data_IF_065981180147
#
_entry.id   IF_065981180147
#
_cell.length_a   1.000
_cell.length_b   1.000
_cell.length_c   1.000
_cell.angle_alpha   90.00
_cell.angle_beta   90.00
_cell.angle_gamma   90.00
#
_symmetry.space_group_name_H-M   'P 1'
#
loop_
_entity.id
_entity.type
_entity.pdbx_description
1 polymer ?
#
# COMPACT_ATOMS: atom_id res chain seq x y z
N UNK A 1 4.03 12.76 10.40
CA UNK A 1 3.31 11.89 9.52
C UNK A 1 2.83 12.10 8.56
N UNK A 2 3.18 12.11 7.42
CA UNK A 2 2.47 11.77 6.23
C UNK A 2 1.19 11.88 6.01
N UNK A 3 -0.07 12.38 5.07
CA UNK A 3 -1.24 11.98 4.83
C UNK A 3 -1.44 10.71 4.20
N UNK A 4 -0.61 10.21 3.86
CA UNK A 4 -0.30 8.82 2.63
C UNK A 4 0.00 7.48 4.37
N UNK A 5 0.82 7.75 4.94
CA UNK A 5 0.67 7.11 5.93
C UNK A 5 -0.22 6.80 6.77
N UNK A 6 -1.08 8.14 6.96
CA UNK A 6 -2.39 7.73 7.86
C UNK A 6 -3.32 6.98 6.94
N UNK A 7 -3.35 7.27 5.77
CA UNK A 7 -4.40 7.12 4.57
C UNK A 7 -3.88 5.59 4.53
N UNK A 8 -2.50 4.83 4.49
CA UNK A 8 -2.57 3.84 4.18
C UNK A 8 -2.52 3.01 5.55
N UNK A 9 -2.24 3.26 6.68
CA UNK A 9 -2.60 3.13 8.08
C UNK A 9 -4.41 2.53 8.07
N UNK A 10 -5.37 3.30 7.61
CA UNK A 10 -6.68 3.59 7.44
C UNK A 10 -7.12 2.27 6.81
N UNK A 11 -6.63 1.77 5.58
CA UNK A 11 -7.07 1.34 4.62
C UNK A 11 -6.24 -0.50 4.86
N UNK A 12 -5.44 -0.42 4.92
CA UNK A 12 -4.95 -1.57 5.71
C UNK A 12 -4.88 -2.15 6.89
N UNK A 13 -5.69 -1.16 8.30
CA UNK A 13 -6.01 -1.38 8.89
C UNK A 13 -5.00 -2.29 9.94
N UNK A 14 -5.51 -3.55 10.68
CA UNK A 14 -5.15 -4.43 11.30
C UNK A 14 -3.52 -5.24 10.38
N UNK A 15 -3.82 -5.50 8.88
CA UNK A 15 -2.56 -6.10 8.83
C UNK A 15 -1.23 -4.83 8.34
N UNK A 16 -1.57 -3.58 8.46
CA UNK A 16 -0.30 -2.60 8.09
C UNK A 16 0.94 -3.06 9.45
N UNK A 17 0.71 -4.37 10.42
CA UNK A 17 1.42 -4.90 11.07
C UNK A 17 2.11 -5.89 10.37
N UNK A 18 1.90 -6.03 8.94
CA UNK A 18 2.30 -7.18 7.96
C UNK A 18 2.54 -6.34 7.14
N UNK A 19 2.48 -4.91 6.48
CA UNK A 19 2.78 -4.58 5.16
C UNK A 19 3.22 -3.26 5.70
N UNK A 20 4.52 -2.51 5.95
CA UNK A 20 5.63 -1.77 5.89
C UNK A 20 5.25 -0.84 4.40
N UNK A 21 4.80 0.15 4.70
CA UNK A 21 4.88 1.14 3.97
C UNK A 21 6.45 2.03 3.67
N UNK A 22 7.41 1.52 2.71
CA UNK A 22 8.46 1.94 2.87
C UNK A 22 8.62 3.22 1.81
N UNK A 23 7.72 3.49 1.12
CA UNK A 23 8.19 4.85 0.09
C UNK A 23 6.95 4.58 -1.10
N UNK A 24 6.84 5.84 -2.01
CA UNK A 24 6.51 6.09 -3.13
C UNK A 24 6.91 6.56 -4.09
N UNK A 25 7.39 5.94 -5.32
CA UNK A 25 8.29 6.51 -6.44
C UNK A 25 6.90 6.63 -7.93
N UNK A 26 6.71 7.64 -8.32
CA UNK A 26 5.87 7.58 -9.49
C UNK A 26 4.38 7.25 -9.67
N UNK A 27 3.75 7.47 -8.71
CA UNK A 27 2.64 6.68 -8.23
C UNK A 27 2.53 5.01 -7.68
N UNK A 28 3.69 4.73 -7.71
CA UNK A 28 3.42 3.31 -7.58
C UNK A 28 4.38 3.23 -5.86
N UNK A 29 3.23 2.75 -5.31
CA UNK A 29 3.74 2.46 -3.50
C UNK A 29 4.53 1.27 -3.20
N UNK A 30 5.81 1.38 -2.60
CA UNK A 30 6.73 0.09 -2.09
C UNK A 30 6.27 -0.59 -0.73
N UNK A 31 6.10 -1.52 -0.60
CA UNK A 31 5.45 -1.84 0.20
C UNK A 31 6.61 -3.65 0.77
N UNK A 32 6.87 -3.21 2.25
CA UNK A 32 7.81 -4.56 2.34
C UNK A 32 6.86 -5.28 3.63
N UNK A 33 6.99 -6.31 2.69
CA UNK A 33 5.59 -7.65 3.90
C UNK A 33 6.71 -8.45 4.58
N UNK A 34 6.15 -8.83 5.70
CA UNK A 34 6.94 -9.38 6.50
C UNK A 34 7.29 -10.84 6.23
N UNK A 35 6.16 -11.70 5.56
CA UNK A 35 6.40 -12.69 5.31
C UNK A 35 6.35 -13.00 3.84
N UNK A 36 6.28 -14.24 3.39
CA UNK A 36 5.91 -14.98 2.36
C UNK A 36 4.36 -14.92 1.35
N UNK A 37 3.69 -15.10 2.90
CA UNK A 37 2.28 -15.19 3.01
C UNK A 37 1.89 -13.87 2.92
N UNK A 38 2.19 -12.98 4.21
CA UNK A 38 1.91 -11.51 3.48
C UNK A 38 2.12 -10.76 2.07
N UNK A 39 3.58 -11.22 1.57
CA UNK A 39 3.46 -10.40 0.04
C UNK A 39 2.43 -11.09 -0.81
N UNK A 40 2.31 -12.59 -0.78
CA UNK A 40 1.00 -13.59 -1.71
C UNK A 40 -0.42 -12.55 -1.40
N UNK A 41 -0.77 -12.28 0.02
CA UNK A 41 -2.09 -11.27 -0.31
C UNK A 41 -1.99 -10.22 -0.44
N UNK A 42 -0.92 -9.48 -0.50
CA UNK A 42 -0.74 -8.17 -0.56
C UNK A 42 -0.58 -8.29 -2.54
N UNK A 43 -0.15 -8.77 -2.97
CA UNK A 43 -0.43 -9.24 -4.64
C UNK A 43 -1.31 -9.29 -5.01
N UNK A 44 -2.65 -10.44 -4.47
CA UNK A 44 -4.23 -10.43 -4.13
C UNK A 44 -4.59 -9.55 -4.05
N UNK A 45 -4.88 -8.26 -3.24
CA UNK A 45 -5.45 -7.38 -2.54
C UNK A 45 -5.01 -5.98 -3.42
N UNK A 46 -3.97 -6.00 -3.95
CA UNK A 46 -3.13 -4.60 -4.55
C UNK A 46 -4.15 -3.70 -5.14
N UNK A 47 -4.75 -4.30 -6.31
CA UNK A 47 -5.77 -3.71 -7.15
C UNK A 47 -7.15 -2.88 -6.15
N UNK A 48 -7.14 -3.81 -5.25
CA UNK A 48 -8.45 -2.98 -4.37
C UNK A 48 -7.73 -2.06 -3.52
N UNK A 49 -7.01 -2.31 -3.23
CA UNK A 49 -6.26 -1.22 -2.27
C UNK A 49 -5.81 -0.03 -2.66
N UNK A 50 -5.41 -0.09 -3.90
CA UNK A 50 -4.81 1.22 -4.91
C UNK A 50 -6.26 2.01 -5.01
N UNK A 51 -7.61 1.12 -5.93
CA UNK A 51 -8.94 1.71 -5.85
C UNK A 51 -9.06 2.43 -4.23
N UNK A 52 -8.92 2.06 -3.18
CA UNK A 52 -9.77 2.50 -1.94
C UNK A 52 -9.27 3.66 -1.69
N UNK A 53 -7.83 3.49 -1.67
CA UNK A 53 -7.03 4.56 -1.37
C UNK A 53 -6.95 5.68 -2.14
N UNK A 54 -7.48 5.55 -3.52
CA UNK A 54 -7.44 6.79 -4.51
C UNK A 54 -8.68 7.61 -3.91
N UNK A 55 -9.61 6.83 -3.44
CA UNK A 55 -10.91 7.48 -2.89
C UNK A 55 -10.70 8.82 -1.74
N UNK A 56 -9.29 8.71 -1.39
CA UNK A 56 -8.77 9.66 -0.03
C UNK A 56 -8.49 11.16 -1.07
N UNK A 57 -8.38 11.17 -2.49
CA UNK A 57 -7.83 12.61 -3.07
C UNK A 57 -8.55 12.49 -3.75
N UNK A 58 -8.79 13.86 -4.11
CA UNK A 58 -9.76 14.72 -5.26
C UNK A 58 -9.14 14.03 -6.82
N UNK A 59 -7.90 13.52 -6.63
CA UNK A 59 -8.03 12.81 -8.04
C UNK A 59 -6.54 11.60 -7.80
N UNK A 60 -7.02 11.01 -8.65
CA UNK A 60 -6.34 9.34 -8.71
C UNK A 60 -4.69 9.60 -9.40
N UNK A 61 -4.03 9.48 -8.25
CA UNK A 61 -3.05 9.27 -8.57
C UNK A 61 -1.75 7.62 -8.30
N UNK A 62 -2.23 7.32 -7.45
CA UNK A 62 -1.74 6.16 -6.75
C UNK A 62 -2.36 4.89 -7.96
N UNK A 63 -0.85 4.18 -8.51
CA UNK A 63 -1.09 3.66 -9.76
C UNK A 63 -1.02 2.15 -9.60
N UNK A 64 -0.41 1.95 -8.55
CA UNK A 64 0.00 0.42 -8.11
C UNK A 64 0.29 0.38 -6.99
N UNK A 65 1.15 -0.99 -6.14
CA UNK A 65 1.80 -1.42 -5.44
C UNK A 65 2.59 -2.13 -5.57
N UNK A 66 4.03 -2.12 -5.16
CA UNK A 66 5.03 -3.50 -5.64
C UNK A 66 5.58 -3.51 -4.35
N UNK A 67 5.70 -4.80 -4.41
CA UNK A 67 6.34 -5.29 -3.02
C UNK A 67 8.11 -4.25 -3.33
N UNK A 68 8.66 -4.03 -2.72
CA UNK A 68 10.20 -3.85 -2.39
C UNK A 68 10.53 -4.80 -2.61
N UNK A 69 11.81 -5.61 -3.56
CA UNK A 69 13.03 -6.22 -4.05
C UNK A 69 14.06 -5.63 -2.89
N UNK A 70 14.73 -6.53 -1.62
CA UNK A 70 15.37 -6.43 -1.25
C UNK A 70 16.73 -5.76 -1.70
#
# INVERSE_FOLDING_TARGET
MSILSSVWQKEVGHLSGHWELVGMKYGTLFVKPRSAAAAQELQLRAAGIVRSLNKYFERAWIKAIKVAAR
#
